data_IF_875168782192
#
_entry.id   IF_875168782192
#
_cell.length_a   1.000
_cell.length_b   1.000
_cell.length_c   1.000
_cell.angle_alpha   90.00
_cell.angle_beta   90.00
_cell.angle_gamma   90.00
#
_symmetry.space_group_name_H-M   'P 1'
#
loop_
_entity.id
_entity.type
_entity.pdbx_description
1 polymer ?
#
# COMPACT_ATOMS: atom_id res chain seq x y z
N UNK A 1 12.52 -4.15 -4.91
CA UNK A 1 12.95 -3.50 -5.77
C UNK A 1 14.14 -3.15 -6.46
N UNK A 2 15.45 -3.94 -5.78
CA UNK A 2 16.69 -3.88 -6.88
C UNK A 2 17.31 -5.21 -6.72
N UNK A 3 16.66 -6.39 -5.87
CA UNK A 3 16.85 -7.61 -5.70
C UNK A 3 16.50 -8.37 -7.18
N UNK A 4 16.27 -8.58 -8.07
CA UNK A 4 16.17 -9.12 -9.78
C UNK A 4 16.34 -8.33 -11.08
N UNK A 5 18.09 -7.72 -10.72
CA UNK A 5 18.26 -7.39 -12.07
C UNK A 5 19.74 -8.13 -11.92
N UNK A 6 19.47 -8.76 -12.85
CA UNK A 6 20.68 -9.85 -12.81
C UNK A 6 21.77 -9.71 -14.02
N UNK A 7 22.38 -8.18 -14.32
CA UNK A 7 23.00 -8.18 -14.78
C UNK A 7 23.80 -6.90 -13.63
N UNK A 8 25.23 -6.89 -14.87
CA UNK A 8 26.43 -5.97 -14.18
C UNK A 8 25.86 -4.66 -13.63
N UNK A 9 25.64 -4.42 -12.74
CA UNK A 9 24.94 -3.12 -11.90
C UNK A 9 26.57 -1.98 -12.12
N UNK A 10 26.62 -1.06 -12.50
CA UNK A 10 27.47 -0.17 -11.69
C UNK A 10 26.86 0.88 -10.06
N UNK A 11 28.05 1.15 -9.40
CA UNK A 11 27.08 2.16 -8.58
C UNK A 11 26.37 3.30 -8.90
N UNK A 12 26.81 3.46 -9.94
CA UNK A 12 25.43 4.93 -10.58
C UNK A 12 24.36 4.40 -10.92
N UNK A 13 24.24 3.14 -11.13
CA UNK A 13 23.02 2.75 -11.15
C UNK A 13 22.41 2.15 -9.89
N UNK A 14 22.86 1.47 -8.87
CA UNK A 14 22.32 2.25 -7.57
C UNK A 14 21.31 3.99 -7.21
N UNK A 15 19.94 3.94 -7.27
CA UNK A 15 19.24 4.52 -6.63
C UNK A 15 19.54 5.25 -5.18
N UNK A 16 20.21 6.42 -5.16
CA UNK A 16 20.59 7.17 -3.80
C UNK A 16 18.76 6.89 -2.95
N UNK A 17 19.27 7.28 -1.95
CA UNK A 17 18.10 7.45 -1.16
C UNK A 17 16.85 7.62 -1.32
N UNK A 18 17.39 9.87 -1.83
CA UNK A 18 16.24 10.02 -2.40
C UNK A 18 15.55 9.87 -3.22
N UNK A 19 16.65 9.03 -4.56
CA UNK A 19 15.44 8.42 -5.90
C UNK A 19 14.01 7.54 -5.16
N UNK A 20 15.31 6.72 -4.53
CA UNK A 20 14.24 5.39 -3.57
C UNK A 20 13.08 6.13 -2.74
N UNK A 21 12.99 7.02 -1.87
CA UNK A 21 12.20 7.72 -1.43
C UNK A 21 10.68 8.53 -2.37
N UNK A 22 11.50 8.83 -3.28
CA UNK A 22 10.28 9.50 -4.61
C UNK A 22 10.08 8.51 -5.21
N UNK A 23 10.58 7.02 -5.57
CA UNK A 23 10.26 6.25 -6.34
C UNK A 23 9.10 5.45 -5.47
N UNK A 24 9.25 5.30 -3.97
CA UNK A 24 8.30 4.39 -3.34
C UNK A 24 6.74 5.60 -2.97
N UNK A 25 7.21 6.58 -2.54
CA UNK A 25 5.87 7.66 -2.82
C UNK A 25 5.25 7.83 -3.92
N UNK A 26 5.84 8.06 -5.32
CA UNK A 26 5.22 7.78 -6.54
C UNK A 26 4.02 6.59 -6.81
N UNK A 27 5.09 5.43 -6.58
CA UNK A 27 3.92 3.89 -6.55
C UNK A 27 2.99 4.34 -5.59
N UNK A 28 3.16 4.56 -4.28
CA UNK A 28 2.41 4.88 -3.50
C UNK A 28 1.37 5.50 -3.71
N UNK A 29 0.96 6.26 -4.48
CA UNK A 29 0.47 7.02 -5.26
C UNK A 29 -0.55 6.71 -6.27
N UNK A 30 0.02 6.07 -6.91
CA UNK A 30 -0.71 5.47 -7.83
C UNK A 30 -1.42 4.27 -7.52
N UNK A 31 -1.02 3.11 -6.54
CA UNK A 31 -1.87 2.20 -5.41
C UNK A 31 -3.08 2.64 -5.19
N UNK A 32 -2.23 3.74 -4.12
CA UNK A 32 -3.27 4.41 -3.20
C UNK A 32 -4.61 4.48 -4.13
N UNK A 33 -4.39 5.11 -5.30
CA UNK A 33 -5.48 5.84 -6.31
C UNK A 33 -6.56 4.39 -6.61
N UNK A 34 -5.84 3.59 -6.86
CA UNK A 34 -6.42 2.42 -7.17
C UNK A 34 -7.05 1.61 -6.19
N UNK A 35 -6.72 1.64 -4.80
CA UNK A 35 -7.04 1.40 -3.44
C UNK A 35 -8.66 2.12 -3.69
N UNK A 36 -8.69 3.09 -3.92
CA UNK A 36 -9.61 4.24 -3.61
C UNK A 36 -11.01 3.95 -4.20
N UNK A 37 -10.37 3.59 -5.39
CA UNK A 37 -11.24 3.42 -7.08
C UNK A 37 -11.97 1.99 -6.72
N UNK A 38 -10.94 1.08 -6.37
CA UNK A 38 -11.91 -0.34 -5.97
C UNK A 38 -12.89 -0.25 -4.47
N UNK A 39 -12.54 0.64 -3.73
CA UNK A 39 -13.22 0.55 -2.65
C UNK A 39 -14.49 1.36 -3.26
N UNK A 40 -14.49 2.24 -3.49
CA UNK A 40 -15.86 3.09 -4.30
C UNK A 40 -16.94 2.17 -5.11
N UNK A 41 -16.64 1.10 -5.53
CA UNK A 41 -17.17 0.12 -6.08
C UNK A 41 -17.30 -1.35 -5.29
N UNK A 42 -17.19 -0.85 -4.18
CA UNK A 42 -17.05 -2.07 -3.30
C UNK A 42 -18.41 -3.07 -3.07
N UNK A 43 -18.66 -3.94 -3.49
CA UNK A 43 -19.83 -4.50 -3.46
C UNK A 43 -20.06 -4.53 -1.40
N UNK A 44 -21.21 -4.29 -0.86
CA UNK A 44 -21.79 -4.37 0.44
C UNK A 44 -21.05 -2.93 0.99
N UNK A 45 -20.40 -3.60 2.16
CA UNK A 45 -19.75 -2.87 3.58
C UNK A 45 -18.42 -2.63 3.31
N UNK A 46 -18.00 -1.48 3.50
CA UNK A 46 -16.41 -1.36 4.26
C UNK A 46 -16.03 -0.87 5.23
N UNK A 47 -15.30 -2.05 5.83
CA UNK A 47 -14.87 -2.30 7.43
C UNK A 47 -13.50 -1.92 7.39
N UNK A 48 -13.05 -1.00 8.95
CA UNK A 48 -11.93 -0.29 9.12
C UNK A 48 -11.26 -1.11 10.52
N UNK A 49 -10.11 -1.41 10.20
CA UNK A 49 -9.24 -1.71 11.75
C UNK A 49 -8.47 -0.48 12.16
N UNK A 50 -8.48 0.40 13.54
CA UNK A 50 -7.72 1.02 13.61
C UNK A 50 -6.51 0.72 14.75
N UNK A 51 -5.49 0.34 14.60
CA UNK A 51 -4.20 0.15 15.79
C UNK A 51 -3.80 1.78 16.12
N UNK A 52 -4.33 1.59 17.63
CA UNK A 52 -3.64 2.70 18.11
C UNK A 52 -2.84 2.74 19.39
N UNK A 53 -1.27 3.57 19.62
CA UNK A 53 -0.34 3.04 20.11
C UNK A 53 0.40 4.13 20.25
N UNK A 54 1.05 4.67 21.62
CA UNK A 54 2.41 5.22 21.63
C UNK A 54 3.79 4.50 22.22
N UNK A 55 4.60 5.24 21.82
CA UNK A 55 5.91 4.86 21.97
C UNK A 55 6.65 5.16 22.81
N UNK A 56 7.46 5.10 23.74
CA UNK A 56 8.22 4.90 24.89
C UNK A 56 8.29 6.97 25.52
N UNK A 57 8.72 7.09 24.09
CA UNK A 57 8.88 8.92 24.10
C UNK A 57 7.08 9.85 23.76
N UNK A 58 6.09 8.90 24.11
CA UNK A 58 4.83 9.39 24.10
C UNK A 58 4.31 10.00 22.70
N UNK A 59 5.22 9.46 22.05
CA UNK A 59 4.76 9.75 20.25
C UNK A 59 3.56 9.10 20.10
N UNK A 60 2.13 9.36 19.79
CA UNK A 60 1.07 8.95 19.24
C UNK A 60 0.91 8.36 17.77
N UNK A 61 0.79 7.59 17.37
CA UNK A 61 0.53 6.58 16.29
C UNK A 61 -0.51 5.90 15.66
N UNK A 62 -1.49 5.85 14.60
CA UNK A 62 -2.42 5.28 14.33
C UNK A 62 -1.95 4.87 13.01
N UNK A 63 -2.77 3.20 12.94
CA UNK A 63 -2.54 2.94 11.50
C UNK A 63 -4.06 2.13 11.64
N UNK A 64 -4.32 2.90 10.24
CA UNK A 64 -5.44 2.35 9.88
C UNK A 64 -5.77 1.27 8.48
N UNK A 65 -6.44 -0.18 8.94
CA UNK A 65 -6.68 -0.71 7.74
C UNK A 65 -7.40 -0.96 7.47
N UNK A 66 -8.17 -0.79 5.91
CA UNK A 66 -9.28 -1.04 5.41
C UNK A 66 -9.70 -2.56 4.81
N UNK A 67 -11.02 -3.08 5.18
CA UNK A 67 -11.30 -4.72 4.89
C UNK A 67 -12.63 -4.20 3.83
N UNK A 68 -12.56 -4.39 2.56
CA UNK A 68 -13.87 -4.61 1.86
C UNK A 68 -13.36 -5.65 0.87
N UNK A 69 -14.85 -6.01 -0.08
CA UNK A 69 -14.85 -7.20 -0.86
C UNK A 69 -15.18 -6.59 -2.24
N UNK A 70 -14.36 -7.14 -2.92
CA UNK A 70 -14.35 -7.11 -4.39
C UNK A 70 -15.13 -8.68 -5.43
N UNK A 71 -15.84 -7.61 -6.50
CA UNK A 71 -16.53 -8.64 -7.41
C UNK A 71 -15.22 -9.06 -8.29
N UNK A 72 -15.04 -10.76 -9.09
CA UNK A 72 -13.82 -10.63 -9.78
C UNK A 72 -14.67 -11.29 -10.94
N UNK A 73 -14.27 -10.73 -11.87
CA UNK A 73 -14.97 -11.19 -13.73
C UNK A 73 -15.46 -12.90 -13.31
N UNK A 74 -15.13 -13.55 -12.90
CA UNK A 74 -15.52 -14.92 -12.65
C UNK A 74 -17.17 -15.05 -11.27
N UNK A 75 -17.04 -13.15 -11.11
CA UNK A 75 -18.61 -13.30 -10.14
C UNK A 75 -18.43 -13.93 -8.40
N UNK A 76 -17.12 -14.31 -8.64
CA UNK A 76 -16.45 -14.79 -6.81
C UNK A 76 -16.41 -13.48 -5.87
N UNK A 77 -16.63 -13.60 -4.79
CA UNK A 77 -16.41 -11.97 -4.14
C UNK A 77 -15.28 -12.41 -3.42
N UNK A 78 -14.21 -11.92 -3.27
CA UNK A 78 -12.67 -11.58 -2.56
C UNK A 78 -12.59 -10.98 -1.62
N UNK A 79 -12.00 -11.30 -0.60
CA UNK A 79 -11.78 -10.32 0.83
C UNK A 79 -10.53 -9.49 0.58
N UNK A 80 -10.43 -8.11 0.39
CA UNK A 80 -9.17 -7.57 0.04
C UNK A 80 -8.88 -6.80 1.72
N UNK A 81 -7.63 -6.70 2.33
CA UNK A 81 -7.10 -5.88 3.03
C UNK A 81 -6.27 -5.12 2.85
N UNK A 82 -6.03 -3.74 3.03
CA UNK A 82 -4.67 -2.67 2.72
C UNK A 82 -5.01 -1.91 3.79
N UNK A 83 -3.75 -1.10 3.96
CA UNK A 83 -3.60 -0.18 5.04
C UNK A 83 -3.21 0.88 4.23
N UNK A 84 -4.04 1.70 4.84
CA UNK A 84 -4.65 3.45 4.25
C UNK A 84 -3.32 4.41 4.60
#
# INVERSE_FOLDING_TARGET
LLLFIGAQLQDADIPHRTKLSQLISARFQVDYAAMLREIQVAPGRVAFTDDVWSRLNLDSHLGITTHYFIKEANGNLVLKTQLV
#
